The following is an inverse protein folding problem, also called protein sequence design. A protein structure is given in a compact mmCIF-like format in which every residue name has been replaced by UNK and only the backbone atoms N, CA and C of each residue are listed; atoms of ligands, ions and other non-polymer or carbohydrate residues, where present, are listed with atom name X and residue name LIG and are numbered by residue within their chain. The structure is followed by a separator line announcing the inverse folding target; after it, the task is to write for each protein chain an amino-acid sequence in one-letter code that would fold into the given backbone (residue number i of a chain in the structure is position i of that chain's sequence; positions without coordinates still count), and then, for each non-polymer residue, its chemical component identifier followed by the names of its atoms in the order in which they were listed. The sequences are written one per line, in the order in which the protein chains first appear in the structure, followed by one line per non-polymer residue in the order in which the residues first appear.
data_IF_318492799289
#
_entry.id   IF_318492799289
#
_cell.length_a   1.000
_cell.length_b   1.000
_cell.length_c   1.000
_cell.angle_alpha   90.00
_cell.angle_beta   90.00
_cell.angle_gamma   90.00
#
_symmetry.space_group_name_H-M   'P 1'
#
loop_
_entity.id
_entity.type
_entity.pdbx_description
1 polymer ?
#
# COMPACT_ATOMS: atom_id res chain seq x y z
N UNK A 1 -6.50 9.41 -14.52
CA UNK A 1 -6.99 9.46 -15.49
C UNK A 1 -8.52 9.18 -15.45
N UNK A 2 -8.49 7.72 -15.68
CA UNK A 2 -9.44 6.74 -15.88
C UNK A 2 -10.92 6.66 -14.41
N UNK A 3 -9.69 6.88 -13.24
CA UNK A 3 -10.35 7.07 -12.06
C UNK A 3 -10.91 8.14 -12.10
N UNK A 4 -10.30 9.16 -12.09
CA UNK A 4 -10.95 10.60 -11.92
C UNK A 4 -12.35 11.29 -13.07
N UNK A 5 -12.17 10.53 -13.89
CA UNK A 5 -13.43 10.85 -15.13
C UNK A 5 -14.07 9.91 -14.70
N UNK A 6 -13.76 8.64 -14.08
CA UNK A 6 -15.64 7.84 -13.54
C UNK A 6 -16.25 8.47 -12.71
N UNK A 7 -15.28 9.19 -11.27
CA UNK A 7 -15.45 9.82 -10.41
C UNK A 7 -16.44 11.19 -10.69
N UNK A 8 -15.88 11.88 -11.60
CA UNK A 8 -16.99 12.59 -12.47
C UNK A 8 -17.70 12.32 -12.75
N UNK A 9 -18.40 11.62 -13.63
CA UNK A 9 -19.56 10.79 -14.04
C UNK A 9 -20.43 10.75 -12.70
N UNK A 10 -19.91 9.68 -11.69
CA UNK A 10 -21.27 9.36 -10.38
C UNK A 10 -21.17 10.82 -9.78
N UNK A 11 -20.35 11.89 -9.64
CA UNK A 11 -20.60 12.74 -9.05
C UNK A 11 -21.52 13.68 -10.14
N UNK A 12 -21.87 13.32 -11.67
CA UNK A 12 -22.78 14.51 -12.30
C UNK A 12 -23.85 13.55 -12.10
N UNK A 13 -24.12 12.39 -11.98
CA UNK A 13 -24.96 11.48 -11.11
C UNK A 13 -26.02 12.13 -10.28
N UNK A 14 -25.00 12.62 -9.27
CA UNK A 14 -25.78 13.22 -8.02
C UNK A 14 -25.05 12.13 -6.75
N UNK A 15 -24.29 11.07 -7.33
CA UNK A 15 -23.87 10.47 -6.50
C UNK A 15 -22.22 11.20 -5.66
N UNK A 16 -22.19 10.16 -4.44
CA UNK A 16 -20.95 10.65 -3.75
C UNK A 16 -19.60 10.22 -4.66
N UNK A 17 -18.79 10.58 -4.68
CA UNK A 17 -17.28 9.93 -5.08
C UNK A 17 -16.32 10.57 -3.96
N UNK A 18 -14.99 9.51 -3.92
CA UNK A 18 -14.04 9.72 -3.06
C UNK A 18 -12.99 8.98 -3.26
N UNK A 19 -12.58 9.33 -4.73
CA UNK A 19 -10.93 8.18 -5.14
C UNK A 19 -10.00 8.50 -3.72
N UNK A 20 -9.33 6.97 -3.84
CA UNK A 20 -8.10 7.32 -2.97
C UNK A 20 -6.99 6.16 -4.53
N UNK A 21 -6.12 7.19 -4.53
CA UNK A 21 -5.07 6.67 -6.06
C UNK A 21 -3.97 6.47 -5.40
N UNK A 22 -4.05 5.02 -5.47
CA UNK A 22 -2.62 4.53 -4.36
C UNK A 22 -1.74 4.20 -5.89
N UNK A 23 -0.11 4.78 -5.39
CA UNK A 23 0.64 4.73 -6.57
C UNK A 23 1.70 3.27 -6.07
N UNK A 24 1.59 2.30 -6.65
CA UNK A 24 2.36 0.87 -6.57
C UNK A 24 3.93 1.09 -6.72
N UNK A 25 4.25 -0.10 -6.06
CA UNK A 25 5.66 -0.14 -6.15
C UNK A 25 6.97 0.74 -5.88
N UNK A 26 6.23 2.09 -5.17
CA UNK A 26 7.61 3.21 -4.57
C UNK A 26 8.59 2.55 -3.92
N UNK A 27 9.84 3.37 -4.23
CA UNK A 27 11.14 2.83 -3.83
C UNK A 27 11.35 4.10 -2.64
N UNK A 28 11.38 5.71 -3.32
CA UNK A 28 11.86 6.61 -2.74
C UNK A 28 10.56 7.82 -2.78
N UNK A 29 10.62 8.52 -2.31
CA UNK A 29 9.82 10.02 -2.40
C UNK A 29 9.97 10.54 -3.63
N UNK A 30 10.95 10.88 -3.85
CA UNK A 30 10.89 11.40 -5.63
C UNK A 30 10.26 10.85 -6.31
N UNK A 31 10.32 9.35 -6.57
CA UNK A 31 9.35 8.45 -7.26
C UNK A 31 8.09 9.07 -6.99
N UNK A 32 7.72 8.85 -5.80
CA UNK A 32 6.17 9.28 -5.61
C UNK A 32 5.90 10.47 -5.55
N UNK A 33 7.08 11.49 -5.63
CA UNK A 33 6.09 12.79 -5.95
C UNK A 33 6.39 13.00 -7.68
N UNK A 34 7.11 12.00 -8.35
CA UNK A 34 6.67 12.53 -9.81
C UNK A 34 5.86 12.04 -10.26
N UNK A 35 5.67 10.51 -9.72
CA UNK A 35 3.83 10.19 -9.89
C UNK A 35 2.93 11.06 -9.30
N UNK A 36 2.84 11.15 -8.41
CA UNK A 36 1.35 12.38 -8.02
C UNK A 36 1.69 13.75 -8.79
N UNK A 37 2.43 14.41 -9.44
CA UNK A 37 2.63 15.38 -9.91
C UNK A 37 1.89 15.09 -11.51
N UNK A 38 2.10 13.62 -11.87
CA UNK A 38 0.77 13.59 -13.06
C UNK A 38 -0.21 13.22 -12.62
N UNK A 39 -0.92 12.75 -11.15
CA UNK A 39 -2.07 13.17 -11.04
C UNK A 39 -2.71 14.34 -11.24
N UNK A 40 -1.85 15.12 -10.44
CA UNK A 40 -2.37 16.84 -10.60
C UNK A 40 -2.11 17.37 -11.81
N UNK A 41 -1.39 17.20 -12.76
CA UNK A 41 -1.51 17.44 -13.71
C UNK A 41 -2.53 17.23 -15.04
N UNK A 42 -3.00 15.86 -14.69
CA UNK A 42 -4.67 15.87 -15.49
C UNK A 42 -5.50 16.27 -15.08
N UNK A 43 -5.70 16.14 -13.02
CA UNK A 43 -6.89 16.62 -12.36
C UNK A 43 -7.46 18.26 -13.33
N UNK A 44 -7.34 19.07 -13.56
CA UNK A 44 -7.62 20.11 -14.07
C UNK A 44 -8.08 19.96 -15.44
N UNK A 45 -7.96 18.88 -16.60
CA UNK A 45 -8.38 18.60 -17.46
C UNK A 45 -9.41 17.77 -17.50
N UNK A 46 -9.30 16.74 -16.34
CA UNK A 46 -10.80 16.09 -16.24
C UNK A 46 -12.00 17.25 -15.67
N UNK A 47 -11.84 18.23 -14.31
CA UNK A 47 -12.58 19.05 -13.90
C UNK A 47 -13.32 19.80 -15.37
N UNK A 48 -12.29 20.43 -16.03
CA UNK A 48 -12.69 20.86 -17.36
C UNK A 48 -13.70 20.41 -17.93
N UNK A 49 -13.60 18.94 -18.45
CA UNK A 49 -14.23 18.40 -19.49
C UNK A 49 -15.08 17.63 -18.71
N UNK A 50 -15.44 17.75 -17.90
CA UNK A 50 -16.84 17.40 -17.16
C UNK A 50 -17.69 18.97 -16.26
N UNK A 51 -17.08 19.69 -16.38
CA UNK A 51 -17.64 21.28 -15.94
C UNK A 51 -17.71 21.31 -14.40
N UNK A 52 -16.92 20.82 -13.57
CA UNK A 52 -17.02 20.34 -12.56
C UNK A 52 -16.09 20.75 -12.04
N UNK A 53 -16.46 21.55 -10.32
CA UNK A 53 -15.47 22.44 -10.05
C UNK A 53 -14.34 22.11 -9.06
N UNK A 54 -14.46 20.77 -8.55
CA UNK A 54 -14.01 20.30 -7.75
C UNK A 54 -14.41 18.51 -7.32
N UNK A 55 -13.32 17.18 -7.32
CA UNK A 55 -13.54 15.98 -7.18
C UNK A 55 -12.57 15.73 -6.05
N UNK A 56 -13.25 15.69 -4.76
CA UNK A 56 -12.34 15.15 -3.57
C UNK A 56 -11.73 14.40 -3.93
N UNK A 57 -10.37 14.21 -3.88
CA UNK A 57 -9.10 12.66 -4.26
C UNK A 57 -8.12 12.86 -2.83
N UNK A 58 -7.23 11.72 -2.72
CA UNK A 58 -5.77 11.34 -1.90
C UNK A 58 -5.25 10.38 -2.76
N UNK A 59 -3.99 10.86 -2.28
CA UNK A 59 -3.22 10.01 -3.34
C UNK A 59 -2.43 9.88 -2.54
N UNK A 60 -2.01 8.49 -2.75
CA UNK A 60 -0.99 7.48 -1.39
C UNK A 60 -0.71 6.44 -1.73
N UNK A 61 -0.09 5.66 -1.53
CA UNK A 61 0.97 4.73 -1.63
C UNK A 61 1.09 2.93 -1.07
N UNK A 62 1.56 2.19 -2.40
CA UNK A 62 1.57 1.05 -1.56
C UNK A 62 3.04 0.98 -0.72
N UNK A 63 3.49 0.37 0.69
CA UNK A 63 4.60 -0.03 1.63
C UNK A 63 4.82 -1.15 0.85
N UNK A 64 5.43 -1.78 0.02
CA UNK A 64 5.71 -3.52 -0.39
C UNK A 64 6.99 -3.14 -0.77
N UNK A 65 8.24 -2.48 -0.41
CA UNK A 65 8.98 -2.58 -0.79
C UNK A 65 9.82 -2.28 0.71
N UNK A 66 11.25 -3.35 0.95
CA UNK A 66 11.86 -2.82 2.08
C UNK A 66 12.10 -1.46 2.83
N UNK A 67 12.84 -1.16 1.34
CA UNK A 67 13.43 0.91 1.47
C UNK A 67 12.22 1.54 1.43
N UNK A 68 11.12 0.82 1.16
CA UNK A 68 10.05 2.46 1.36
C UNK A 68 9.58 2.01 2.74
N UNK A 69 9.63 0.84 3.31
CA UNK A 69 8.95 0.47 5.24
C UNK A 69 10.29 1.54 5.78
N UNK A 70 11.43 1.47 5.39
CA UNK A 70 12.44 2.11 6.14
C UNK A 70 12.34 3.74 5.53
N UNK A 71 11.87 3.81 4.67
CA UNK A 71 11.63 5.36 4.74
C UNK A 71 10.30 5.89 4.82
N UNK A 72 9.40 5.50 5.54
CA UNK A 72 8.39 5.38 5.67
C UNK A 72 7.72 7.17 5.97
N UNK A 73 8.76 7.53 6.54
CA UNK A 73 8.68 8.55 7.42
C UNK A 73 8.99 10.18 6.33
N UNK A 74 9.80 10.06 5.51
CA UNK A 74 9.91 10.48 4.01
C UNK A 74 9.06 10.35 3.18
N UNK A 75 8.41 9.58 2.95
CA UNK A 75 7.69 9.56 1.77
C UNK A 75 6.10 9.54 2.56
N UNK A 76 5.80 9.23 3.89
CA UNK A 76 4.73 10.34 4.57
C UNK A 76 4.18 11.70 4.72
N UNK A 77 5.66 12.01 4.04
CA UNK A 77 5.97 14.07 4.02
C UNK A 77 5.25 14.60 2.53
N UNK A 78 4.35 12.88 1.90
CA UNK A 78 4.04 13.93 0.46
C UNK A 78 2.54 12.86 0.26
N UNK A 79 2.50 11.63 0.71
CA UNK A 79 1.65 10.79 0.65
C UNK A 79 0.56 10.93 1.63
N UNK A 80 -0.85 10.83 1.69
CA UNK A 80 -1.68 10.91 2.16
C UNK A 80 -2.35 9.69 3.10
N UNK A 81 -2.24 8.62 2.52
CA UNK A 81 -2.18 7.30 3.30
C UNK A 81 -1.35 5.92 2.47
N UNK A 82 -0.89 5.50 3.39
CA UNK A 82 -0.35 3.45 2.75
C UNK A 82 -1.14 2.95 3.07
N UNK A 83 -1.07 1.77 1.86
CA UNK A 83 -1.31 0.43 2.13
C UNK A 83 0.01 -0.83 1.95
N UNK A 84 0.00 -1.26 2.88
CA UNK A 84 1.14 -2.19 2.81
C UNK A 84 0.75 -3.60 1.81
N UNK A 85 1.26 -3.53 1.06
CA UNK A 85 1.61 -4.68 -0.22
C UNK A 85 2.48 -5.79 0.63
N UNK A 86 1.38 -6.48 1.04
CA UNK A 86 2.43 -8.14 1.96
C UNK A 86 2.75 -9.06 1.44
N UNK A 87 2.07 -9.39 -0.02
CA UNK A 87 2.72 -10.01 -1.02
C UNK A 87 4.23 -10.11 -1.18
N UNK A 88 5.01 -8.66 -1.76
CA UNK A 88 5.74 -8.00 -2.27
C UNK A 88 6.64 -7.95 -1.33
N UNK A 89 6.19 -6.97 -0.16
CA UNK A 89 7.41 -6.93 0.76
C UNK A 89 7.40 -8.56 1.25
N UNK A 90 7.14 -9.64 1.53
CA UNK A 90 7.56 -10.55 1.97
C UNK A 90 8.25 -11.24 1.02
N UNK A 91 7.85 -10.87 -0.44
CA UNK A 91 8.86 -11.97 -1.25
C UNK A 91 10.44 -11.54 -1.49
N UNK A 92 10.11 -9.94 -1.44
CA UNK A 92 11.79 -8.53 -1.14
C UNK A 92 12.31 -8.96 0.08
N UNK A 93 12.15 -9.50 1.11
CA UNK A 93 12.44 -9.65 2.69
C UNK A 93 12.52 -11.00 2.52
N UNK A 94 12.07 -11.85 2.40
CA UNK A 94 12.61 -13.05 2.24
C UNK A 94 13.62 -13.42 0.80
N UNK A 95 13.89 -12.89 -0.23
CA UNK A 95 14.29 -12.73 -1.47
C UNK A 95 13.73 -14.08 -2.37
N UNK A 96 12.85 -14.34 -2.04
CA UNK A 96 11.67 -15.26 -2.78
C UNK A 96 10.63 -14.71 -3.66
N UNK A 97 11.13 -15.38 -4.98
CA UNK A 97 10.08 -15.57 -6.40
C UNK A 97 8.78 -15.97 -5.94
N UNK A 98 7.66 -15.05 -6.40
CA UNK A 98 6.26 -15.89 -5.39
C UNK A 98 5.85 -17.08 -6.79
N UNK A 99 6.83 -16.73 -8.11
CA UNK A 99 6.65 -17.94 -9.46
C UNK A 99 7.37 -19.21 -8.80
N UNK A 100 8.45 -18.81 -8.08
CA UNK A 100 8.90 -20.14 -7.38
C UNK A 100 8.94 -20.97 -6.50
N UNK A 101 8.19 -20.34 -5.96
CA UNK A 101 8.12 -20.60 -4.43
C UNK A 101 7.23 -22.40 -4.18
N UNK A 102 6.90 -22.68 -5.59
CA UNK A 102 5.77 -23.83 -5.53
C UNK A 102 6.71 -24.73 -5.64
N UNK A 103 8.17 -24.46 -6.31
CA UNK A 103 9.67 -25.75 -6.14
C UNK A 103 10.17 -26.12 -4.75
N UNK A 104 9.96 -24.89 -3.90
CA UNK A 104 10.61 -25.13 -2.58
C UNK A 104 10.42 -25.18 -1.46
N UNK A 105 9.51 -24.28 -1.29
CA UNK A 105 8.78 -23.81 -0.14
C UNK A 105 8.18 -25.32 0.59
N UNK A 106 7.49 -25.98 -0.01
CA UNK A 106 7.13 -27.51 0.42
C UNK A 106 7.55 -28.32 0.96
N UNK A 107 9.32 -28.34 0.37
CA UNK A 107 10.35 -29.19 1.04
C UNK A 107 10.70 -28.15 2.19
N UNK A 108 11.02 -27.03 2.46
CA UNK A 108 11.28 -26.21 3.55
C UNK A 108 10.19 -26.61 4.79
N UNK A 109 8.89 -26.48 4.72
CA UNK A 109 7.74 -27.05 5.46
C UNK A 109 7.96 -28.07 6.22
N UNK A 110 8.50 -29.49 5.30
CA UNK A 110 8.99 -30.52 5.79
C UNK A 110 9.89 -31.13 6.57
N UNK A 111 10.74 -30.04 6.23
CA UNK A 111 11.84 -29.88 7.06
C UNK A 111 12.03 -28.96 8.28
N UNK A 112 11.01 -28.12 9.03
CA UNK A 112 10.77 -27.68 9.52
C UNK A 112 11.85 -25.91 9.53
N UNK A 113 12.19 -25.62 8.07
CA UNK A 113 13.20 -25.08 8.02
C UNK A 113 12.40 -23.68 8.04
N UNK A 114 10.74 -23.41 7.94
CA UNK A 114 10.01 -22.08 8.43
C UNK A 114 8.87 -22.94 8.60
N UNK A 115 8.09 -21.93 9.76
CA UNK A 115 7.23 -23.06 10.70
C UNK A 115 5.84 -23.23 9.16
N UNK A 116 5.50 -21.87 8.10
CA UNK A 116 4.53 -21.64 7.79
C UNK A 116 4.78 -21.17 6.59
N UNK A 117 3.93 -21.60 5.73
CA UNK A 117 4.48 -20.12 3.81
C UNK A 117 4.18 -19.12 4.47
N UNK A 118 5.39 -18.28 4.30
CA UNK A 118 5.15 -17.16 4.46
C UNK A 118 4.34 -16.12 3.32
N UNK A 119 3.70 -16.18 2.32
CA UNK A 119 2.87 -16.23 1.85
C UNK A 119 0.92 -16.42 1.58
N UNK A 120 0.98 -17.04 2.81
CA UNK A 120 -0.04 -17.54 3.39
C UNK A 120 -0.45 -16.82 4.72
N UNK A 121 0.52 -16.66 5.41
CA UNK A 121 0.53 -16.75 6.61
C UNK A 121 1.38 -15.28 7.31
N UNK A 122 1.17 -14.20 7.43
CA UNK A 122 2.48 -13.04 7.68
C UNK A 122 3.42 -13.38 8.90
N UNK A 123 4.53 -13.09 8.54
CA UNK A 123 5.61 -13.27 8.82
C UNK A 123 5.42 -12.63 9.93
N UNK A 124 5.25 -12.66 11.22
CA UNK A 124 5.44 -11.31 11.94
C UNK A 124 6.55 -11.10 12.72
N UNK A 125 7.64 -12.11 12.65
CA UNK A 125 9.61 -12.14 13.01
C UNK A 125 10.37 -11.49 11.76
N UNK A 126 9.66 -11.37 10.73
CA UNK A 126 10.58 -10.24 9.69
C UNK A 126 9.82 -9.77 9.25
N UNK A 127 8.74 -9.92 7.97
CA UNK A 127 7.96 -8.87 7.25
C UNK A 127 7.15 -7.72 8.13
N UNK A 128 6.75 -8.43 9.42
CA UNK A 128 6.33 -7.63 10.47
C UNK A 128 7.14 -6.74 11.11
N UNK A 129 8.12 -6.77 11.38
CA UNK A 129 9.10 -5.66 11.92
C UNK A 129 8.90 -4.39 11.28
N UNK A 130 9.09 -4.69 9.21
CA UNK A 130 8.95 -3.51 8.77
C UNK A 130 7.82 -3.05 8.45
N UNK A 131 7.14 -3.82 8.93
CA UNK A 131 5.54 -3.29 9.00
C UNK A 131 5.25 -2.35 10.00
N UNK A 132 6.16 -2.83 11.45
CA UNK A 132 5.60 -1.58 12.28
C UNK A 132 6.23 -0.55 12.04
N UNK A 133 7.39 -0.70 11.66
CA UNK A 133 8.49 0.35 11.21
C UNK A 133 7.90 1.44 10.53
N UNK A 134 7.14 0.76 9.35
CA UNK A 134 6.68 1.68 8.40
C UNK A 134 5.07 2.63 8.64
N UNK A 135 4.54 1.81 9.59
CA UNK A 135 3.54 2.42 10.02
C UNK A 135 4.19 3.76 10.99
N UNK A 136 5.30 3.21 11.90
CA UNK A 136 5.32 4.29 13.34
C UNK A 136 6.18 5.57 12.39
N UNK A 137 6.70 5.06 11.60
CA UNK A 137 8.16 5.97 10.60
C UNK A 137 6.98 7.09 9.61
N UNK A 138 5.87 6.02 9.28
CA UNK A 138 4.84 7.28 8.48
C UNK A 138 3.79 8.34 9.70
N UNK A 139 3.24 7.96 10.46
CA UNK A 139 2.75 8.36 11.35
C UNK A 139 3.85 9.52 12.27
N UNK A 140 5.06 9.09 12.72
CA UNK A 140 5.93 10.29 13.03
C UNK A 140 5.72 11.72 12.20
N UNK A 141 5.94 11.32 10.78
CA UNK A 141 5.86 12.75 9.71
C UNK A 141 4.59 12.78 9.68
N UNK A 142 3.11 12.31 10.24
CA UNK A 142 1.77 12.90 9.67
C UNK A 142 1.02 11.74 10.40
N UNK A 143 0.53 12.63 11.55
CA UNK A 143 -0.09 11.99 12.42
C UNK A 143 -1.46 11.38 12.55
N UNK A 144 -2.17 11.73 11.57
CA UNK A 144 -4.03 11.20 10.94
C UNK A 144 -3.15 10.44 9.44
N UNK A 145 -1.67 10.00 9.56
CA UNK A 145 -1.99 9.35 8.40
C UNK A 145 -2.63 7.95 8.03
N UNK A 146 -3.61 7.67 7.32
CA UNK A 146 -4.89 6.44 7.15
C UNK A 146 -3.50 5.48 6.23
N UNK A 147 -3.78 4.15 7.73
CA UNK A 147 -2.62 2.64 6.88
C UNK A 147 -3.31 2.19 7.17
N UNK A 148 -3.63 1.29 5.36
CA UNK A 148 -4.18 -0.11 5.70
C UNK A 148 -3.27 -1.43 4.83
N UNK A 149 -3.77 -2.28 4.83
CA UNK A 149 -3.55 -3.67 3.97
C UNK A 149 -3.98 -4.11 2.80
N UNK A 150 -3.60 -4.53 1.69
CA UNK A 150 -3.89 -4.71 0.66
C UNK A 150 -3.30 -5.91 0.23
N UNK A 151 -2.61 -6.66 0.71
CA UNK A 151 -2.08 -8.28 0.30
C UNK A 151 -3.08 -9.22 0.79
N UNK A 152 -2.66 -10.41 -0.09
CA UNK A 152 -3.38 -11.70 0.90
C UNK A 152 -3.87 -11.88 2.10
N UNK A 153 -2.73 -11.18 2.90
CA UNK A 153 -2.61 -11.94 4.18
C UNK A 153 -3.85 -11.04 5.41
N UNK A 154 -4.27 -9.95 4.49
CA UNK A 154 -5.66 -9.33 4.58
C UNK A 154 -6.98 -10.00 4.99
N UNK A 155 -6.87 -11.53 4.30
CA UNK A 155 -7.86 -12.31 4.20
C UNK A 155 -7.33 -13.16 5.35
N UNK A 156 -6.20 -13.22 5.88
CA UNK A 156 -5.77 -14.47 7.01
C UNK A 156 -6.00 -13.81 8.40
N UNK A 157 -7.06 -14.69 9.25
CA UNK A 157 -7.10 -14.25 10.71
C UNK A 157 -5.77 -13.75 11.41
N UNK A 158 -4.35 -14.42 11.67
CA UNK A 158 -3.69 -14.05 12.40
C UNK A 158 -3.19 -12.93 12.23
N UNK A 159 -2.90 -13.02 10.70
CA UNK A 159 -2.39 -11.71 10.06
C UNK A 159 -3.12 -10.44 10.35
N UNK A 160 -4.78 -10.65 10.11
CA UNK A 160 -5.42 -9.55 10.46
C UNK A 160 -5.29 -9.33 11.52
N UNK A 161 -5.14 -10.06 12.95
CA UNK A 161 -5.34 -9.59 14.38
C UNK A 161 -3.19 -8.80 14.16
N UNK A 162 -3.13 -9.23 14.21
CA UNK A 162 -0.88 -8.44 13.57
C UNK A 162 -1.78 -7.28 12.93
N UNK A 163 -2.10 -7.02 12.20
CA UNK A 163 -2.09 -5.53 11.60
C UNK A 163 -2.83 -4.58 12.70
N UNK A 164 -4.05 -5.32 13.12
CA UNK A 164 -5.06 -4.15 14.25
C UNK A 164 -4.28 -4.19 15.34
N UNK A 165 -3.28 -5.14 15.61
CA UNK A 165 -2.31 -4.34 16.70
C UNK A 165 -1.42 -3.53 16.33
N UNK A 166 -0.75 -3.07 15.11
CA UNK A 166 0.09 -2.50 14.94
C UNK A 166 -0.60 -0.74 14.41
N UNK A 167 -1.78 -1.01 14.65
CA UNK A 167 -2.77 0.06 14.12
C UNK A 167 -3.00 0.84 13.00
N UNK A 168 -3.17 -0.31 12.13
CA UNK A 168 -3.83 -0.20 10.80
C UNK A 168 -5.00 0.00 10.87
N UNK A 169 -5.86 0.98 10.02
CA UNK A 169 -6.78 1.42 9.76
C UNK A 169 -7.94 0.09 9.08
N UNK A 170 -7.30 0.07 8.07
CA UNK A 170 -8.12 -1.07 6.65
C UNK A 170 -7.43 -1.98 6.36
#
# INVERSE_FOLDING_TARGET
RAILEGSAELIKEGKKAFPEIMIPVVCDVAEFRNQAELVKKVYPDVLAKYGLKKIPYMVGTMIEIPRAALLADKIAEEAEFFSFGTNDLTQMTYGFSRDDVGAFVPGYLAKKIIPVDPFQILDQNGVGQLIRMGVERGRSSRAGLKVGICGEHGGEPSSVMFCHRVGMDY
#
